data_IF_363859176771
#
_entry.id   IF_363859176771
#
_cell.length_a   1.000
_cell.length_b   1.000
_cell.length_c   1.000
_cell.angle_alpha   90.00
_cell.angle_beta   90.00
_cell.angle_gamma   90.00
#
_symmetry.space_group_name_H-M   'P 1'
#
loop_
_entity.id
_entity.type
_entity.pdbx_description
1 polymer ?
#
# COMPACT_ATOMS: atom_id res chain seq x y z
N UNK A 1 -27.25 -0.98 0.63
CA UNK A 1 -26.37 -1.89 1.14
C UNK A 1 -24.87 -2.09 0.66
N UNK A 2 -24.54 -0.78 0.92
CA UNK A 2 -23.02 -0.51 0.52
C UNK A 2 -21.90 -1.18 0.98
N UNK A 3 -21.41 -2.31 -0.36
CA UNK A 3 -20.23 -3.03 0.00
C UNK A 3 -19.33 -2.21 0.76
N UNK A 4 -18.64 -3.12 1.56
CA UNK A 4 -17.42 -2.20 2.68
C UNK A 4 -16.30 -2.32 1.26
N UNK A 5 -15.52 -1.08 1.29
CA UNK A 5 -14.89 -0.56 0.17
C UNK A 5 -13.40 -0.78 1.47
N UNK A 6 -12.53 -0.87 0.82
CA UNK A 6 -11.68 -1.04 -0.68
C UNK A 6 -12.26 -2.16 -1.04
N UNK A 7 -12.84 -2.45 -2.29
CA UNK A 7 -13.09 -2.74 -3.19
C UNK A 7 -11.83 -3.73 -3.81
N UNK A 8 -11.31 -4.76 -3.22
CA UNK A 8 -10.19 -5.04 -3.21
C UNK A 8 -9.82 -5.31 -4.76
N UNK A 9 -9.69 -4.99 -5.86
CA UNK A 9 -9.69 -4.68 -7.36
C UNK A 9 -10.14 -6.02 -7.77
N UNK A 10 -10.85 -6.52 -8.71
CA UNK A 10 -10.85 -7.99 -8.47
C UNK A 10 -9.99 -8.49 -10.08
N UNK A 11 -9.22 -9.33 -9.94
CA UNK A 11 -8.65 -9.66 -10.75
C UNK A 11 -9.56 -10.65 -11.85
N UNK A 12 -9.20 -10.70 -12.74
CA UNK A 12 -10.22 -11.37 -13.43
C UNK A 12 -10.11 -12.95 -13.23
N UNK A 13 -10.94 -14.21 -13.45
CA UNK A 13 -10.28 -15.37 -13.24
C UNK A 13 -9.46 -15.75 -14.42
N UNK A 14 -8.99 -17.14 -13.93
CA UNK A 14 -7.99 -17.62 -14.99
C UNK A 14 -9.02 -17.87 -16.38
N UNK A 15 -8.46 -17.04 -17.54
CA UNK A 15 -8.98 -17.85 -18.97
C UNK A 15 -7.99 -18.04 -19.24
N UNK A 16 -8.57 -18.37 -21.05
CA UNK A 16 -7.51 -18.98 -21.72
C UNK A 16 -5.65 -18.55 -22.03
N UNK A 17 -5.69 -17.17 -21.03
CA UNK A 17 -4.89 -16.67 -21.10
C UNK A 17 -3.99 -16.97 -19.43
N UNK A 18 -4.69 -17.93 -18.85
CA UNK A 18 -3.80 -18.45 -17.85
C UNK A 18 -3.57 -17.54 -16.44
N UNK A 19 -5.29 -16.49 -16.68
CA UNK A 19 -5.34 -15.61 -15.54
C UNK A 19 -4.58 -14.42 -15.82
N UNK A 20 -4.87 -12.94 -14.67
CA UNK A 20 -4.26 -11.42 -15.59
C UNK A 20 -2.99 -11.13 -14.46
N UNK A 21 -2.61 -12.11 -13.50
CA UNK A 21 -1.91 -11.33 -12.58
C UNK A 21 -0.75 -12.40 -12.78
N UNK A 22 0.84 -11.99 -12.95
CA UNK A 22 1.67 -12.77 -13.39
C UNK A 22 2.93 -12.88 -12.51
N UNK A 23 3.62 -14.01 -11.95
CA UNK A 23 4.50 -13.36 -10.90
C UNK A 23 5.94 -14.49 -11.21
N UNK A 24 7.01 -14.01 -12.29
CA UNK A 24 8.49 -14.16 -11.58
C UNK A 24 8.76 -16.00 -10.92
N UNK A 25 8.65 -17.46 -11.82
CA UNK A 25 9.48 -18.29 -11.08
C UNK A 25 7.91 -19.01 -10.86
N UNK A 26 6.35 -18.56 -10.79
CA UNK A 26 5.16 -19.36 -11.32
C UNK A 26 5.22 -20.34 -12.31
N UNK A 27 4.26 -19.67 -13.21
CA UNK A 27 3.71 -20.02 -14.60
C UNK A 27 5.02 -19.83 -15.71
N UNK A 28 5.81 -18.85 -15.34
CA UNK A 28 6.64 -17.88 -16.33
C UNK A 28 7.49 -17.58 -15.54
N UNK A 29 8.99 -17.64 -16.09
CA UNK A 29 10.26 -17.27 -16.14
C UNK A 29 10.43 -15.49 -16.11
N UNK A 30 11.53 -14.64 -15.15
CA UNK A 30 11.51 -13.33 -15.42
C UNK A 30 11.71 -12.91 -16.54
N UNK A 31 12.90 -13.55 -17.45
CA UNK A 31 13.04 -13.11 -19.22
C UNK A 31 11.74 -13.06 -19.43
N UNK A 32 11.29 -14.16 -19.69
CA UNK A 32 9.92 -14.39 -20.27
C UNK A 32 8.70 -13.21 -20.13
N UNK A 33 8.36 -13.05 -18.83
CA UNK A 33 7.51 -12.02 -18.24
C UNK A 33 8.38 -10.73 -18.96
N UNK A 34 9.32 -10.49 -18.45
CA UNK A 34 10.04 -9.34 -19.41
C UNK A 34 9.47 -8.86 -21.00
N UNK A 35 10.02 -10.08 -21.40
CA UNK A 35 10.15 -10.34 -23.20
C UNK A 35 8.27 -9.42 -23.27
N UNK A 36 7.48 -10.28 -22.57
CA UNK A 36 5.87 -10.12 -22.84
C UNK A 36 5.60 -8.66 -22.62
N UNK A 37 6.29 -8.23 -21.53
CA UNK A 37 5.82 -7.04 -20.69
C UNK A 37 6.53 -6.22 -21.99
N UNK A 38 7.53 -6.21 -23.20
CA UNK A 38 8.09 -5.75 -24.01
C UNK A 38 7.70 -5.30 -25.16
N UNK A 39 6.73 -6.45 -25.37
CA UNK A 39 5.80 -6.71 -26.25
C UNK A 39 4.24 -6.36 -26.22
N UNK A 40 4.15 -5.94 -25.32
CA UNK A 40 2.76 -5.08 -24.87
C UNK A 40 1.81 -6.20 -24.33
N UNK A 41 1.97 -7.37 -24.15
CA UNK A 41 0.84 -7.99 -23.63
C UNK A 41 0.44 -7.84 -22.07
N UNK A 42 1.81 -7.41 -21.78
CA UNK A 42 1.55 -7.22 -19.61
C UNK A 42 2.09 -5.83 -19.69
N UNK A 43 1.94 -5.29 -18.66
CA UNK A 43 2.00 -4.18 -17.99
C UNK A 43 2.95 -4.88 -16.29
N UNK A 44 3.60 -4.42 -15.87
CA UNK A 44 4.95 -3.88 -14.86
C UNK A 44 4.09 -3.74 -13.70
N UNK A 45 3.63 -4.30 -12.90
CA UNK A 45 3.44 -3.91 -11.44
C UNK A 45 4.07 -3.04 -10.39
N UNK A 46 5.35 -4.38 -10.24
CA UNK A 46 6.00 -4.30 -9.24
C UNK A 46 6.93 -5.43 -8.85
N UNK A 47 8.73 -4.89 -8.72
CA UNK A 47 9.09 -5.80 -8.28
C UNK A 47 9.30 -6.92 -10.19
N UNK A 48 8.76 -8.49 -9.60
CA UNK A 48 8.76 -9.22 -11.15
C UNK A 48 7.24 -9.74 -10.94
N UNK A 49 6.62 -8.79 -11.14
CA UNK A 49 5.06 -8.74 -10.54
C UNK A 49 4.14 -7.83 -12.37
N UNK A 50 3.50 -8.81 -13.14
CA UNK A 50 3.20 -8.08 -13.99
C UNK A 50 1.77 -8.41 -14.36
N UNK A 51 0.93 -7.83 -14.88
CA UNK A 51 -0.39 -7.34 -15.00
C UNK A 51 -0.58 -8.05 -16.61
N UNK A 52 -1.72 -8.36 -17.06
CA UNK A 52 -2.34 -8.47 -18.67
C UNK A 52 -2.79 -6.72 -18.80
N UNK A 53 -2.38 -6.79 -20.36
CA UNK A 53 -2.45 -5.16 -20.59
C UNK A 53 -3.68 -4.69 -20.57
N UNK A 54 -4.85 -5.14 -20.33
CA UNK A 54 -6.32 -5.27 -20.69
C UNK A 54 -6.64 -4.53 -18.86
N UNK A 55 -6.27 -4.99 -17.76
CA UNK A 55 -6.41 -5.34 -16.36
C UNK A 55 -5.60 -3.75 -16.00
N UNK A 56 -6.27 -2.92 -15.15
CA UNK A 56 -6.07 -1.65 -14.68
C UNK A 56 -5.43 -2.55 -13.07
N UNK A 57 -4.04 -2.08 -12.34
CA UNK A 57 -3.95 -3.26 -11.59
C UNK A 57 -4.23 -2.31 -10.15
N UNK A 58 -5.61 -2.56 -9.53
CA UNK A 58 -6.32 -2.19 -8.42
C UNK A 58 -5.72 -2.55 -7.09
N UNK A 59 -5.85 -2.82 -6.03
CA UNK A 59 -5.21 -2.86 -4.46
C UNK A 59 -4.84 -4.23 -4.33
N UNK A 60 -6.16 -5.15 -5.04
CA UNK A 60 -5.51 -6.60 -4.59
C UNK A 60 -4.26 -6.72 -5.61
N UNK A 61 -3.94 -6.03 -7.00
CA UNK A 61 -2.97 -6.37 -7.33
C UNK A 61 -1.80 -5.78 -6.82
N UNK A 62 -1.91 -4.63 -6.35
CA UNK A 62 -0.94 -4.11 -5.59
C UNK A 62 -0.13 -4.88 -4.36
N UNK A 63 -1.15 -5.20 -3.41
CA UNK A 63 -1.00 -6.11 -2.89
C UNK A 63 -0.05 -7.38 -2.79
N UNK A 64 -0.87 -7.92 -3.67
CA UNK A 64 0.05 -9.65 -3.61
C UNK A 64 1.52 -9.00 -4.82
N UNK A 65 1.70 -7.92 -5.54
CA UNK A 65 2.97 -7.51 -6.20
C UNK A 65 4.27 -7.59 -5.35
N UNK A 66 3.64 -6.34 -3.89
CA UNK A 66 4.28 -6.00 -2.83
C UNK A 66 4.82 -7.75 -2.09
N UNK A 67 3.85 -7.99 -1.65
CA UNK A 67 4.10 -9.81 -1.17
C UNK A 67 5.14 -10.27 -1.86
N UNK A 68 4.59 -11.06 -2.95
CA UNK A 68 5.69 -11.46 -4.03
C UNK A 68 7.52 -11.13 -4.44
N UNK A 69 6.94 -9.73 -4.01
CA UNK A 69 8.58 -8.79 -3.93
C UNK A 69 9.36 -9.17 -2.47
N UNK A 70 8.84 -9.53 -1.51
CA UNK A 70 9.47 -9.57 -0.14
C UNK A 70 9.88 -11.54 -0.45
N UNK A 71 11.41 -11.55 0.17
CA UNK A 71 11.65 -12.90 0.03
C UNK A 71 10.87 -13.41 1.09
N UNK A 72 11.23 -15.07 1.18
CA UNK A 72 9.94 -15.86 1.15
C UNK A 72 9.69 -16.26 2.72
N UNK A 73 11.02 -15.80 3.58
CA UNK A 73 10.82 -15.91 4.86
C UNK A 73 9.93 -14.53 5.28
N UNK A 74 9.64 -13.37 4.75
CA UNK A 74 9.48 -12.15 4.90
C UNK A 74 7.63 -12.02 5.29
N UNK A 75 7.04 -13.04 3.70
CA UNK A 75 5.96 -12.85 3.22
C UNK A 75 4.93 -13.06 4.44
N UNK A 76 3.59 -12.28 4.61
CA UNK A 76 2.66 -12.40 5.29
C UNK A 76 3.28 -11.95 6.97
N UNK A 77 4.41 -11.70 7.13
CA UNK A 77 4.61 -11.62 8.92
C UNK A 77 4.23 -10.39 9.31
N UNK A 78 4.11 -9.30 8.17
CA UNK A 78 3.98 -7.72 8.45
C UNK A 78 3.42 -7.09 7.97
N UNK A 79 2.32 -5.94 8.17
CA UNK A 79 1.51 -4.97 7.55
C UNK A 79 2.80 -4.23 6.65
N UNK A 80 2.09 -4.06 5.57
CA UNK A 80 2.09 -2.85 4.81
C UNK A 80 1.57 -1.68 5.25
N UNK A 81 2.29 -0.67 5.22
CA UNK A 81 2.05 0.40 5.57
C UNK A 81 2.48 1.98 5.17
N UNK A 82 2.13 3.03 5.31
CA UNK A 82 2.73 4.58 5.29
C UNK A 82 2.26 4.51 3.45
N UNK A 83 3.67 5.08 2.69
CA UNK A 83 3.41 5.53 1.26
C UNK A 83 3.22 4.19 0.69
N UNK A 84 3.41 2.55 1.19
CA UNK A 84 3.57 1.39 0.99
C UNK A 84 2.04 1.05 0.51
N UNK A 85 1.35 1.62 1.63
CA UNK A 85 0.01 1.38 1.96
C UNK A 85 -0.58 2.05 0.70
N UNK A 86 -0.39 3.64 0.90
CA UNK A 86 -0.87 4.52 0.18
C UNK A 86 -0.98 3.79 -1.71
N UNK A 87 -0.12 3.90 -1.75
CA UNK A 87 0.73 3.09 -3.22
C UNK A 87 -0.30 1.72 -3.49
N UNK A 88 -0.60 0.78 -2.62
CA UNK A 88 -1.80 -0.17 -2.74
C UNK A 88 -2.54 0.02 -2.91
N UNK A 89 -3.58 1.18 -2.26
CA UNK A 89 -4.68 2.04 -2.56
C UNK A 89 -4.87 3.04 -3.75
N UNK A 90 -3.47 2.85 -4.82
CA UNK A 90 -3.28 3.91 -5.52
C UNK A 90 -3.33 5.50 -5.71
N UNK A 91 -3.20 5.44 -4.00
CA UNK A 91 -2.83 7.21 -3.91
C UNK A 91 -1.30 7.71 -3.95
N UNK A 92 -0.39 7.06 -3.90
CA UNK A 92 0.92 7.19 -4.26
C UNK A 92 1.63 6.52 -5.15
N UNK A 93 2.62 7.00 -5.97
CA UNK A 93 4.03 6.48 -6.44
C UNK A 93 4.08 4.75 -6.36
N UNK A 94 4.75 4.04 -6.82
CA UNK A 94 5.48 2.86 -6.87
C UNK A 94 6.72 3.14 -5.26
N UNK A 95 6.46 2.91 -4.40
CA UNK A 95 8.21 3.00 -3.96
C UNK A 95 9.30 2.10 -3.51
N UNK A 96 10.40 2.99 -3.89
CA UNK A 96 11.33 1.95 -4.12
C UNK A 96 11.93 1.62 -2.91
N UNK A 97 11.07 1.43 -2.14
CA UNK A 97 11.55 -0.11 -0.51
C UNK A 97 9.90 -0.25 -0.09
N UNK A 98 9.39 -1.37 0.11
CA UNK A 98 8.30 -1.28 0.75
C UNK A 98 8.40 -1.39 2.28
N UNK A 99 7.38 -0.53 2.88
CA UNK A 99 6.98 0.15 4.22
C UNK A 99 6.66 -1.09 4.76
N UNK A 100 7.11 -2.15 5.26
CA UNK A 100 6.78 -2.70 6.68
C UNK A 100 6.72 -2.62 7.70
N UNK A 101 5.21 -2.68 8.53
CA UNK A 101 4.98 -2.32 10.35
C UNK A 101 4.89 -3.64 11.00
N UNK A 102 5.84 -3.75 12.16
CA UNK A 102 6.16 -4.80 13.08
C UNK A 102 4.64 -4.27 14.08
N UNK A 103 4.40 -5.03 14.89
CA UNK A 103 3.15 -5.00 15.98
C UNK A 103 4.57 -4.72 16.90
N UNK A 104 5.07 -3.47 17.95
CA UNK A 104 5.41 -3.52 18.64
C UNK A 104 5.76 -4.28 20.15
N UNK A 105 4.14 -5.09 20.23
CA UNK A 105 3.71 -6.11 21.00
C UNK A 105 4.35 -7.58 20.88
N UNK A 106 4.90 -7.82 19.44
CA UNK A 106 5.49 -8.99 18.51
C UNK A 106 7.14 -8.62 18.53
N UNK A 107 7.77 -9.54 19.52
CA UNK A 107 9.04 -9.78 18.90
C UNK A 107 9.64 -9.91 17.93
N UNK A 108 10.10 -8.59 16.93
CA UNK A 108 10.20 -8.76 15.55
C UNK A 108 11.71 -9.36 15.43
N UNK A 109 11.82 -10.29 14.20
CA UNK A 109 13.00 -10.71 13.69
C UNK A 109 13.64 -9.47 12.76
N UNK A 110 14.84 -9.14 12.74
CA UNK A 110 14.76 -8.22 11.63
C UNK A 110 14.98 -9.02 10.20
N UNK A 111 14.74 -7.64 9.58
CA UNK A 111 14.47 -7.95 8.09
C UNK A 111 15.57 -8.67 7.66
N UNK A 112 15.88 -9.65 6.60
CA UNK A 112 16.90 -10.24 5.82
C UNK A 112 17.53 -8.99 5.38
N UNK A 113 19.14 -8.95 5.05
CA UNK A 113 19.68 -7.89 4.00
C UNK A 113 19.58 -8.14 2.99
N UNK A 114 19.04 -7.03 1.90
CA UNK A 114 18.70 -6.91 0.68
C UNK A 114 17.35 -7.17 0.36
N UNK A 115 16.01 -7.41 1.51
CA UNK A 115 15.16 -7.63 1.44
C UNK A 115 13.86 -6.90 0.47
N UNK A 116 14.61 -5.65 0.25
CA UNK A 116 13.93 -4.26 -0.29
C UNK A 116 12.81 -3.72 0.22
N UNK A 117 12.32 -3.92 1.07
CA UNK A 117 11.55 -3.57 2.32
C UNK A 117 12.68 -2.78 3.65
N UNK A 118 11.89 -2.06 4.43
CA UNK A 118 12.18 -1.04 5.36
C UNK A 118 10.93 -1.46 6.82
N UNK A 119 11.49 -1.75 7.74
CA UNK A 119 10.65 -2.18 8.98
C UNK A 119 10.57 -1.08 10.20
N UNK A 120 9.42 -0.90 10.13
CA UNK A 120 9.40 0.05 11.48
C UNK A 120 8.32 -0.78 12.41
N UNK A 121 8.56 -0.70 14.11
CA UNK A 121 7.79 -0.97 15.00
C UNK A 121 6.73 0.45 15.16
N UNK A 122 5.61 -0.10 15.34
CA UNK A 122 4.37 0.74 15.41
C UNK A 122 3.52 -0.24 16.49
N UNK A 123 2.76 0.47 17.11
CA UNK A 123 1.41 -0.03 17.80
C UNK A 123 0.32 -0.10 16.95
N UNK A 124 -0.08 -1.92 16.52
CA UNK A 124 -1.18 -2.09 15.87
C UNK A 124 -1.99 -2.87 16.82
N UNK A 125 -3.22 -2.49 16.58
CA UNK A 125 -4.49 -3.03 16.49
C UNK A 125 -5.06 -3.89 15.94
N UNK A 126 -5.93 -5.05 16.38
CA UNK A 126 -6.48 -5.49 15.01
C UNK A 126 -7.69 -4.67 14.06
N UNK A 127 -8.00 -3.61 14.68
CA UNK A 127 -8.96 -3.10 13.56
C UNK A 127 -7.71 -2.19 12.65
N UNK A 128 -6.36 -1.85 13.13
CA UNK A 128 -5.86 -0.81 11.97
C UNK A 128 -5.43 -2.28 10.65
N UNK A 129 -5.88 -3.23 10.78
CA UNK A 129 -5.49 -3.81 9.16
C UNK A 129 -7.01 -4.64 8.58
N UNK A 130 -6.64 -4.50 7.03
CA UNK A 130 -7.34 -4.92 6.45
C UNK A 130 -6.04 -6.01 5.30
N UNK A 131 -6.91 -7.41 5.16
CA UNK A 131 -6.36 -8.27 4.46
C UNK A 131 -6.95 -8.04 3.06
N UNK A 132 -5.78 -8.07 2.52
CA UNK A 132 -5.92 -7.80 0.53
C UNK A 132 -5.21 -9.31 0.05
N UNK A 133 -5.94 -10.35 -0.28
CA UNK A 133 -5.42 -11.50 -0.83
C UNK A 133 -4.26 -12.16 0.18
N UNK A 134 -4.47 -12.14 1.27
CA UNK A 134 -2.84 -12.80 2.52
C UNK A 134 -1.78 -11.53 3.09
N UNK A 135 -2.48 -10.11 1.87
CA UNK A 135 -1.26 -9.78 2.31
C UNK A 135 -2.22 -8.45 3.27
N UNK A 136 -1.20 -8.31 4.32
CA UNK A 136 -1.93 -7.71 5.44
C UNK A 136 -1.45 -6.38 5.50
N UNK A 137 -2.57 -4.99 4.98
CA UNK A 137 -2.24 -3.79 4.46
C UNK A 137 -3.16 -3.21 6.04
N UNK A 138 -2.41 -1.62 6.26
CA UNK A 138 -3.14 -0.45 7.28
C UNK A 138 -4.44 -0.55 6.52
N UNK A 139 -5.57 0.07 7.48
CA UNK A 139 -6.40 0.93 6.77
C UNK A 139 -6.49 1.55 6.42
N UNK A 140 -7.23 2.08 5.32
CA UNK A 140 -6.82 3.63 4.91
C UNK A 140 -7.40 4.46 5.61
N UNK A 141 -7.73 4.73 6.67
CA UNK A 141 -7.79 6.05 7.93
C UNK A 141 -6.54 5.94 8.64
N UNK A 142 -6.08 4.93 8.90
CA UNK A 142 -4.70 4.62 9.77
C UNK A 142 -3.22 5.11 8.65
N UNK A 143 -3.17 4.72 7.33
CA UNK A 143 -2.83 4.85 6.56
C UNK A 143 -2.14 6.26 6.39
N UNK A 144 -3.50 7.06 5.97
CA UNK A 144 -3.55 8.44 5.72
C UNK A 144 -2.94 9.05 7.42
N UNK A 145 -3.25 8.74 8.39
CA UNK A 145 -2.66 9.44 10.00
C UNK A 145 -0.92 8.66 10.34
N UNK A 146 -0.54 7.51 9.63
CA UNK A 146 0.67 7.29 9.48
C UNK A 146 1.65 8.28 8.29
N UNK A 147 0.90 8.23 7.21
CA UNK A 147 1.46 9.07 6.02
C UNK A 147 1.94 10.76 6.60
N UNK A 148 1.11 11.53 7.47
CA UNK A 148 1.23 12.41 8.19
C UNK A 148 2.18 12.72 8.86
N UNK A 149 2.00 11.50 9.30
CA UNK A 149 3.18 11.61 10.74
C UNK A 149 4.67 11.14 10.33
N UNK A 150 4.31 10.37 9.51
CA UNK A 150 5.81 9.70 9.05
C UNK A 150 6.87 9.97 7.73
N UNK A 151 5.94 10.58 6.80
CA UNK A 151 6.29 10.57 5.93
C UNK A 151 7.13 11.83 5.25
N UNK A 152 7.92 12.17 4.42
CA UNK A 152 8.50 13.60 3.85
C UNK A 152 7.47 14.47 3.79
N UNK A 153 7.25 15.52 3.78
CA UNK A 153 5.82 16.71 3.45
C UNK A 153 5.25 16.50 2.34
N UNK A 154 6.47 16.93 1.10
CA UNK A 154 5.50 16.80 -0.39
C UNK A 154 4.77 15.36 -0.82
N UNK A 155 5.40 14.26 -0.29
CA UNK A 155 4.70 12.84 -0.48
C UNK A 155 3.56 12.68 0.21
N UNK A 156 3.46 13.10 1.53
CA UNK A 156 2.58 12.89 2.62
C UNK A 156 1.34 14.19 1.60
N UNK A 157 1.51 15.35 1.56
CA UNK A 157 0.36 15.93 0.99
C UNK A 157 -0.13 15.47 -0.21
N UNK A 158 0.79 15.09 -0.88
CA UNK A 158 0.19 14.05 -2.57
C UNK A 158 -0.81 13.42 -2.11
N UNK A 159 -0.29 12.24 -1.18
CA UNK A 159 -1.02 10.44 -1.02
C UNK A 159 -2.49 11.51 -0.29
N UNK A 160 -2.29 12.11 1.00
CA UNK A 160 -3.35 12.26 1.60
C UNK A 160 -4.39 13.04 0.69
N UNK A 161 -3.78 14.57 -0.07
CA UNK A 161 -5.58 14.67 -1.02
C UNK A 161 -5.85 13.34 -2.25
N UNK A 162 -4.89 12.68 -2.18
CA UNK A 162 -5.41 11.52 -3.54
C UNK A 162 -6.27 10.36 -2.50
N UNK A 163 -5.77 10.15 -1.12
CA UNK A 163 -6.66 8.77 0.11
C UNK A 163 -8.22 10.02 -0.08
N UNK A 164 -8.13 11.34 0.31
CA UNK A 164 -9.87 12.26 0.72
C UNK A 164 -10.50 11.98 -0.44
N UNK A 165 -9.82 12.69 -1.73
CA UNK A 165 -10.31 12.12 -2.80
C UNK A 165 -11.60 10.94 -3.38
N UNK A 166 -10.76 9.96 -2.75
CA UNK A 166 -11.52 8.46 -2.88
C UNK A 166 -12.78 8.34 -1.98
N UNK A 167 -13.75 8.20 -2.28
CA UNK A 167 -14.41 8.06 -1.56
C UNK A 167 -14.99 6.72 -0.31
N UNK A 168 -14.32 5.77 -1.04
CA UNK A 168 -14.20 4.63 -0.83
C UNK A 168 -13.53 4.35 0.15
N UNK A 169 -12.26 5.57 0.56
CA UNK A 169 -11.04 5.01 1.40
C UNK A 169 -11.90 5.47 2.94
N UNK A 170 -12.77 5.92 2.89
CA UNK A 170 -13.44 6.81 4.16
C UNK A 170 -12.32 7.42 4.81
N UNK A 171 -11.22 8.05 3.84
CA UNK A 171 -9.76 8.79 5.29
C UNK A 171 -10.13 10.02 4.32
N UNK A 172 -10.65 10.78 5.12
CA UNK A 172 -11.26 12.28 4.77
C UNK A 172 -10.26 13.15 5.56
N UNK A 173 -9.89 14.28 5.38
CA UNK A 173 -9.01 15.19 5.70
C UNK A 173 -9.76 15.56 7.08
N UNK A 174 -10.78 15.86 7.47
CA UNK A 174 -11.40 16.32 8.52
C UNK A 174 -11.55 14.91 9.09
N UNK A 175 -11.47 13.73 8.85
CA UNK A 175 -11.03 12.34 10.01
C UNK A 175 -9.97 12.19 10.73
N UNK A 176 -8.61 12.10 9.38
CA UNK A 176 -7.04 11.89 9.49
C UNK A 176 -6.86 13.68 10.56
N UNK A 177 -7.26 14.49 10.44
CA UNK A 177 -7.44 16.13 11.86
C UNK A 177 -7.58 15.59 12.91
N UNK A 178 -9.03 15.20 12.79
CA UNK A 178 -9.43 14.99 14.13
C UNK A 178 -9.07 13.78 15.04
N UNK A 179 -8.43 12.77 14.38
CA UNK A 179 -7.39 11.79 15.12
C UNK A 179 -6.14 12.25 15.19
N UNK A 180 -5.64 13.20 14.72
CA UNK A 180 -4.48 13.87 14.78
C UNK A 180 -4.32 14.15 16.08
N UNK A 181 -5.87 15.32 16.27
CA UNK A 181 -5.82 15.93 17.25
C UNK A 181 -5.88 14.74 18.90
N UNK A 182 -6.52 13.99 18.68
CA UNK A 182 -6.90 13.41 19.71
C UNK A 182 -5.40 12.32 20.00
N UNK A 183 -4.82 12.35 19.15
CA UNK A 183 -3.23 11.37 19.88
C UNK A 183 -2.72 12.35 20.92
N UNK A 184 -2.10 11.97 22.12
CA UNK A 184 -1.37 12.44 23.19
C UNK A 184 -0.47 12.35 22.95
N UNK A 185 0.88 13.46 22.64
CA UNK A 185 1.81 13.47 22.90
C UNK A 185 2.68 12.56 21.85
N UNK A 186 2.63 12.62 20.23
CA UNK A 186 3.19 11.76 19.06
C UNK A 186 3.31 12.79 18.80
N UNK A 187 4.75 12.66 18.17
CA UNK A 187 5.98 13.55 17.91
C UNK A 187 5.56 13.83 16.21
N UNK A 188 5.90 14.69 15.69
CA UNK A 188 5.48 15.01 14.50
C UNK A 188 3.83 15.46 14.41
N UNK A 189 2.83 15.56 15.19
CA UNK A 189 1.59 15.89 15.01
C UNK A 189 1.53 17.64 14.34
N UNK A 190 2.31 18.07 14.65
CA UNK A 190 2.50 19.78 14.22
C UNK A 190 2.84 19.81 12.94
N UNK A 191 3.82 19.09 12.57
CA UNK A 191 4.37 18.92 10.95
C UNK A 191 2.75 17.77 9.93
N UNK A 192 2.53 17.07 11.03
CA UNK A 192 1.29 16.19 10.00
C UNK A 192 0.33 16.97 10.03
N UNK A 193 -0.55 18.20 11.14
CA UNK A 193 -0.83 19.13 10.87
C UNK A 193 -1.11 19.71 9.57
N UNK A 194 -0.01 20.50 9.32
CA UNK A 194 0.35 21.14 8.56
C UNK A 194 0.21 20.19 6.91
N UNK A 195 0.96 19.36 7.06
CA UNK A 195 0.54 18.21 5.84
C UNK A 195 -0.86 17.96 5.38
N UNK A 196 -1.99 17.81 6.23
CA UNK A 196 -3.42 18.11 6.48
C UNK A 196 -3.99 19.28 5.75
N UNK A 197 -3.64 20.09 6.19
CA UNK A 197 -4.05 21.62 5.76
C UNK A 197 -3.40 21.52 4.25
N UNK A 198 -2.29 21.53 3.83
CA UNK A 198 -1.84 21.29 2.76
C UNK A 198 -2.62 21.05 1.65
N UNK A 199 -2.97 19.24 2.17
CA UNK A 199 -3.16 18.63 1.26
C UNK A 199 -4.86 19.14 0.97
N UNK A 200 -5.74 19.81 1.63
CA UNK A 200 -6.90 20.77 1.88
C UNK A 200 -6.71 21.33 0.99
N UNK A 201 -5.83 22.12 0.32
CA UNK A 201 -6.00 23.45 -0.54
C UNK A 201 -6.71 24.45 0.13
N UNK A 202 -5.73 25.66 -0.87
CA UNK A 202 -6.75 26.99 -0.05
C UNK A 202 -8.54 26.39 0.31
N UNK A 203 -8.96 27.56 1.17
CA UNK A 203 -10.34 27.77 0.92
C UNK A 203 -10.79 28.26 0.08
N UNK A 204 -11.32 27.30 -1.12
CA UNK A 204 -12.42 27.96 -2.29
C UNK A 204 -13.57 29.28 -2.25
#
# INVERSE_FOLDING_TARGET
MSQPWPLAGTIPEITSTGGALFHAGELFSGPELHGMCRDGLLTRVYGSTYVRWDVRPGPLARALAAQHALPAPVRGRYVFGRLTAAWIFGCAPPPARLALLADNRHRGTALPPFSGAVLHEVALGPADRLDLGGAAVTQPLRTAVDVALHCPLPDAVDALARMAREPGLNASLVYVRSLLLSMRRVPGTKRALEAVEAAAGPPG
#
